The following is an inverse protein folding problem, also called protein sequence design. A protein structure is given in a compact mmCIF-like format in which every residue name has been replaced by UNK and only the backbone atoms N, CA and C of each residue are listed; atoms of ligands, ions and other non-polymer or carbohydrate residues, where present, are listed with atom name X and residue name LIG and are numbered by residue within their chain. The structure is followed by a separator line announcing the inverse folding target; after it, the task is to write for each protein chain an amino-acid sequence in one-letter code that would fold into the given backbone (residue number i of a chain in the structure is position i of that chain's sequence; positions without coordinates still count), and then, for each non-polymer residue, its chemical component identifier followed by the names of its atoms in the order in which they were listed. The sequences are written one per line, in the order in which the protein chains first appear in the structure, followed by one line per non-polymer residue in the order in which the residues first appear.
data_IF_796334490777
#
_entry.id   IF_796334490777
#
_cell.length_a   1.000
_cell.length_b   1.000
_cell.length_c   1.000
_cell.angle_alpha   90.00
_cell.angle_beta   90.00
_cell.angle_gamma   90.00
#
_symmetry.space_group_name_H-M   'P 1'
#
loop_
_entity.id
_entity.type
_entity.pdbx_description
1 polymer ?
#
# COMPACT_ATOMS: atom_id res chain seq x y z
N UNK A 1 33.71 -11.00 -23.71
CA UNK A 1 32.13 -11.35 -24.21
C UNK A 1 31.35 -10.78 -22.69
N UNK A 2 30.67 -9.51 -22.86
CA UNK A 2 30.04 -8.76 -21.46
C UNK A 2 28.81 -9.58 -21.53
N UNK A 3 28.87 -10.22 -20.21
CA UNK A 3 27.13 -10.54 -19.98
C UNK A 3 26.32 -9.03 -19.14
N UNK A 4 25.84 -8.66 -19.87
CA UNK A 4 25.02 -7.21 -19.87
C UNK A 4 23.14 -8.84 -18.67
N UNK A 5 23.45 -8.17 -17.24
CA UNK A 5 22.86 -8.49 -16.92
C UNK A 5 21.66 -7.59 -16.90
N UNK A 6 21.18 -8.38 -17.54
CA UNK A 6 19.08 -7.33 -17.15
C UNK A 6 18.96 -7.75 -15.91
N UNK A 7 18.62 -6.80 -15.42
CA UNK A 7 18.18 -6.44 -13.71
C UNK A 7 16.77 -6.93 -14.29
N UNK A 8 16.05 -7.67 -13.88
CA UNK A 8 14.65 -7.94 -13.84
C UNK A 8 14.30 -6.96 -12.45
N UNK A 9 13.97 -5.72 -12.50
CA UNK A 9 13.35 -5.01 -11.62
C UNK A 9 12.41 -5.26 -10.96
N UNK A 10 12.70 -5.57 -9.50
CA UNK A 10 11.58 -5.98 -8.32
C UNK A 10 10.48 -5.18 -8.28
N UNK A 11 8.71 -5.44 -9.06
CA UNK A 11 8.38 -4.01 -8.21
C UNK A 11 8.19 -4.09 -6.93
N UNK A 12 7.85 -2.55 -6.48
CA UNK A 12 7.96 -2.04 -5.55
C UNK A 12 6.93 -1.80 -4.69
N UNK A 13 7.06 -2.33 -3.42
CA UNK A 13 5.00 -2.16 -2.37
C UNK A 13 5.60 -0.99 -1.56
N UNK A 14 4.71 -0.17 -1.40
CA UNK A 14 4.76 0.52 0.04
C UNK A 14 3.71 0.12 0.65
N UNK A 15 3.87 0.08 2.52
CA UNK A 15 2.76 -0.10 3.11
C UNK A 15 2.83 0.51 4.49
N UNK A 16 1.90 1.53 4.65
CA UNK A 16 1.57 2.08 5.95
C UNK A 16 0.14 1.52 6.66
N UNK A 17 0.53 1.46 7.89
CA UNK A 17 -0.23 0.84 9.00
C UNK A 17 -0.96 2.22 10.11
N UNK A 18 -1.85 2.16 10.12
CA UNK A 18 -2.54 3.15 10.63
C UNK A 18 -3.46 2.13 11.73
N UNK A 19 -3.08 2.48 13.39
CA UNK A 19 -4.51 1.46 14.11
C UNK A 19 -3.79 1.40 15.38
N UNK A 20 -3.58 0.07 15.74
CA UNK A 20 -3.02 -0.77 16.61
C UNK A 20 -2.56 -2.03 16.10
N UNK A 21 -1.95 -2.61 17.53
CA UNK A 21 -1.09 -3.89 17.51
C UNK A 21 -1.07 -4.89 16.37
N UNK A 22 -3.04 -5.64 16.02
CA UNK A 22 -3.23 -6.11 15.16
C UNK A 22 -3.26 -5.84 13.73
N UNK A 23 -3.05 -4.38 13.53
CA UNK A 23 -2.69 -4.19 11.90
C UNK A 23 -1.19 -3.78 11.96
N UNK A 24 -0.29 -3.86 12.46
CA UNK A 24 1.02 -3.83 12.50
C UNK A 24 1.47 -5.31 12.61
N UNK A 25 0.54 -6.40 13.20
CA UNK A 25 1.26 -7.87 12.91
C UNK A 25 0.23 -7.99 11.37
N UNK A 26 -0.81 -7.94 10.92
CA UNK A 26 -0.97 -8.01 9.79
C UNK A 26 -0.36 -7.55 8.59
N UNK A 27 0.15 -6.51 8.44
CA UNK A 27 0.95 -5.85 7.62
C UNK A 27 2.18 -6.53 7.58
N UNK A 28 2.97 -6.96 8.84
CA UNK A 28 4.08 -8.21 8.36
C UNK A 28 3.59 -9.42 8.09
N UNK A 29 2.48 -9.73 8.22
CA UNK A 29 2.05 -10.92 7.09
C UNK A 29 2.25 -11.00 6.09
N UNK A 30 1.44 -9.35 5.67
CA UNK A 30 1.31 -9.20 4.09
C UNK A 30 2.74 -9.17 3.42
N UNK A 31 4.04 -8.36 4.46
CA UNK A 31 5.20 -8.19 4.12
C UNK A 31 5.97 -9.25 3.41
N UNK A 32 5.81 -10.21 4.14
CA UNK A 32 6.10 -11.67 4.20
C UNK A 32 5.61 -11.97 2.82
N UNK A 33 4.84 -12.35 3.07
CA UNK A 33 3.66 -12.93 1.53
C UNK A 33 4.17 -12.09 0.09
N UNK A 34 4.50 -10.84 0.26
CA UNK A 34 4.80 -9.81 -0.86
C UNK A 34 6.05 -10.12 -1.25
N UNK A 35 7.21 -10.39 -0.11
CA UNK A 35 8.19 -10.93 -0.57
C UNK A 35 8.71 -11.98 -0.84
N UNK A 36 7.69 -13.15 -0.34
CA UNK A 36 8.11 -14.60 -1.39
C UNK A 36 7.30 -14.57 -2.45
N UNK A 37 6.98 -13.77 -2.74
CA UNK A 37 6.02 -13.46 -4.51
C UNK A 37 6.99 -12.58 -5.33
N UNK A 38 8.07 -12.14 -4.59
CA UNK A 38 9.45 -11.62 -4.85
C UNK A 38 8.85 -10.21 -5.52
N UNK A 39 8.24 -9.05 -4.62
CA UNK A 39 8.43 -8.14 -4.79
C UNK A 39 9.50 -7.41 -3.49
N UNK A 40 10.30 -6.02 -3.91
CA UNK A 40 10.49 -5.15 -2.78
C UNK A 40 9.67 -4.49 -2.04
N UNK A 41 10.45 -3.53 -1.03
CA UNK A 41 9.72 -2.23 -0.63
C UNK A 41 10.51 -1.43 -0.74
N UNK A 42 9.24 -0.41 -0.48
CA UNK A 42 9.59 1.57 -0.33
C UNK A 42 9.14 2.07 0.44
N UNK A 43 9.56 2.99 1.01
CA UNK A 43 8.91 3.90 1.88
C UNK A 43 8.70 4.84 1.03
N UNK A 44 9.04 5.61 -0.33
CA UNK A 44 8.27 6.29 -0.85
C UNK A 44 7.72 5.88 -1.79
N UNK A 45 6.20 6.49 -1.59
CA UNK A 45 5.07 5.91 -2.32
C UNK A 45 5.08 6.34 -3.33
N UNK A 46 5.77 7.45 -4.17
CA UNK A 46 5.62 7.89 -5.77
C UNK A 46 6.30 6.81 -6.49
N UNK A 47 7.22 5.95 -6.00
CA UNK A 47 8.53 5.30 -6.58
C UNK A 47 6.99 3.28 -5.99
N UNK A 48 6.42 3.52 -5.41
CA UNK A 48 5.91 1.94 -5.66
C UNK A 48 4.64 1.89 -6.86
N UNK A 49 5.08 0.54 -7.14
CA UNK A 49 3.94 -0.07 -7.87
C UNK A 49 2.45 -0.72 -7.40
N UNK A 50 2.79 -0.97 -5.90
CA UNK A 50 1.72 -1.81 -5.34
C UNK A 50 1.91 -0.50 -3.87
N UNK A 51 0.71 0.05 -3.24
CA UNK A 51 0.21 1.16 -2.09
C UNK A 51 -0.83 0.64 -1.39
N UNK A 52 -0.55 0.14 -0.15
CA UNK A 52 -1.10 -0.88 0.86
C UNK A 52 -1.41 0.50 2.12
N UNK A 53 -2.82 0.92 2.13
CA UNK A 53 -3.00 0.90 3.88
C UNK A 53 -3.40 0.31 4.72
N UNK A 54 -2.91 0.01 5.70
CA UNK A 54 -3.85 -0.93 6.67
C UNK A 54 -4.15 0.21 8.09
N UNK A 55 -5.74 0.21 7.67
CA UNK A 55 -6.31 0.60 9.08
C UNK A 55 -7.29 0.38 9.73
N UNK A 56 -7.31 0.53 10.72
CA UNK A 56 -8.51 0.12 12.05
C UNK A 56 -9.75 1.67 11.61
N UNK A 57 -10.91 1.35 11.55
CA UNK A 57 -12.20 1.77 11.87
C UNK A 57 -12.45 2.60 13.29
N UNK A 58 -12.31 1.30 14.30
CA UNK A 58 -12.42 2.08 15.60
C UNK A 58 -12.04 2.73 16.14
N UNK A 59 -11.19 3.52 15.51
CA UNK A 59 -10.20 4.90 16.49
C UNK A 59 -10.40 5.82 15.09
N UNK A 60 -11.20 7.03 15.26
CA UNK A 60 -11.55 8.54 14.66
C UNK A 60 -10.02 8.84 13.79
N UNK A 61 -9.10 8.47 15.10
CA UNK A 61 -8.08 9.49 13.83
C UNK A 61 -7.04 8.50 12.96
N UNK A 62 -7.30 7.40 12.81
CA UNK A 62 -6.54 6.07 11.67
C UNK A 62 -7.40 6.35 10.19
N UNK A 63 -8.93 6.98 10.08
CA UNK A 63 -9.81 6.74 9.05
C UNK A 63 -9.26 8.35 8.49
N UNK A 64 -9.40 9.50 9.37
CA UNK A 64 -9.27 10.88 8.87
C UNK A 64 -7.69 10.66 7.99
N UNK A 65 -6.55 10.03 8.40
CA UNK A 65 -5.32 10.06 8.29
C UNK A 65 -5.55 9.36 6.33
N UNK A 66 -6.28 8.46 6.70
CA UNK A 66 -6.16 7.37 5.14
C UNK A 66 -7.20 8.56 4.35
N UNK A 67 -8.21 9.15 4.53
CA UNK A 67 -9.12 9.90 3.82
C UNK A 67 -8.63 11.24 2.96
N UNK A 68 -7.76 11.82 4.24
CA UNK A 68 -6.93 13.22 3.82
C UNK A 68 -5.27 13.09 3.11
N UNK A 69 -5.48 11.49 2.66
CA UNK A 69 -4.34 11.38 1.66
C UNK A 69 -4.80 10.36 -0.16
N UNK A 70 -6.41 10.23 -0.09
CA UNK A 70 -7.18 10.27 -1.11
C UNK A 70 -6.74 10.59 -2.13
N UNK A 71 -6.34 12.59 -2.24
CA UNK A 71 -5.80 13.11 -2.93
C UNK A 71 -4.78 12.97 -3.84
N UNK A 72 -3.66 12.65 -2.91
CA UNK A 72 -2.55 11.90 -2.76
C UNK A 72 -2.76 10.39 -3.76
N UNK A 73 -3.17 9.60 -3.46
CA UNK A 73 -3.40 8.25 -4.39
C UNK A 73 -4.44 9.01 -5.79
N UNK A 74 -5.35 9.18 -5.46
CA UNK A 74 -5.47 9.38 -6.94
C UNK A 74 -4.83 10.16 -7.98
N UNK A 75 -3.92 11.43 -7.45
CA UNK A 75 -2.75 12.09 -8.19
C UNK A 75 -1.86 10.95 -8.90
N UNK A 76 -1.27 10.09 -7.69
CA UNK A 76 -0.32 8.97 -8.27
C UNK A 76 -1.08 8.06 -9.33
N UNK A 77 -2.39 7.49 -8.95
CA UNK A 77 -3.00 6.70 -10.39
C UNK A 77 -3.14 7.14 -11.53
N UNK A 78 -2.99 8.88 -11.25
CA UNK A 78 -3.31 9.78 -12.77
C UNK A 78 -2.24 9.85 -13.55
N UNK A 79 -1.09 9.34 -12.99
CA UNK A 79 0.44 10.00 -13.15
C UNK A 79 1.00 8.25 -13.51
N UNK A 80 0.63 7.26 -12.89
CA UNK A 80 0.96 5.91 -12.85
C UNK A 80 0.01 4.69 -13.06
N UNK A 81 -0.94 4.65 -14.24
CA UNK A 81 -2.31 4.00 -14.07
C UNK A 81 -1.55 2.78 -13.48
N UNK A 82 -0.90 2.31 -13.81
CA UNK A 82 -0.57 0.73 -13.48
C UNK A 82 -0.17 0.40 -12.07
N UNK A 83 -0.12 1.76 -11.18
CA UNK A 83 -0.38 1.40 -10.03
C UNK A 83 -1.18 0.65 -9.36
N UNK A 84 -1.13 -0.04 -8.26
CA UNK A 84 -2.51 -0.87 -7.65
C UNK A 84 -2.06 0.03 -6.30
N UNK A 85 -3.38 0.40 -5.65
CA UNK A 85 -3.65 1.05 -4.36
C UNK A 85 -4.60 0.10 -3.83
N UNK A 86 -4.37 -0.03 -2.98
CA UNK A 86 -5.56 -0.69 -1.84
C UNK A 86 -5.59 -0.55 -0.42
N UNK A 87 -6.58 -0.68 0.27
CA UNK A 87 -6.96 -0.81 1.60
C UNK A 87 -7.67 -1.60 2.51
N UNK A 88 -6.39 -1.85 3.52
CA UNK A 88 -6.97 -3.05 4.51
C UNK A 88 -7.35 -2.92 5.90
N UNK A 89 -7.83 -3.80 6.70
CA UNK A 89 -8.50 -3.61 7.90
C UNK A 89 -9.50 -3.35 8.25
N UNK A 90 -10.22 -2.94 9.08
CA UNK A 90 -11.54 -2.62 9.36
C UNK A 90 -12.18 -1.64 8.55
N UNK A 91 -11.32 -0.58 8.38
CA UNK A 91 -12.08 0.51 7.29
C UNK A 91 -12.15 0.04 6.11
N UNK A 92 -11.30 -0.57 5.21
CA UNK A 92 -11.45 -1.38 4.09
C UNK A 92 -13.13 -2.33 3.97
N UNK A 93 -13.68 -2.53 5.45
CA UNK A 93 -14.82 -3.41 5.59
C UNK A 93 -15.99 -2.46 5.41
N UNK A 94 -15.98 -1.34 6.59
CA UNK A 94 -16.94 -0.22 6.88
C UNK A 94 -16.96 0.94 5.55
N UNK A 95 -15.92 1.12 4.81
CA UNK A 95 -15.59 2.59 4.05
C UNK A 95 -14.73 2.35 2.58
N UNK A 96 -14.50 0.91 2.44
CA UNK A 96 -13.66 0.33 1.34
C UNK A 96 -14.28 0.69 0.09
N UNK A 97 -15.94 0.71 -0.34
CA UNK A 97 -16.61 1.04 -1.14
C UNK A 97 -16.58 2.62 -1.58
N UNK A 98 -16.83 3.57 -0.78
CA UNK A 98 -17.16 5.04 -0.59
C UNK A 98 -15.19 5.87 -0.74
N UNK A 99 -14.75 5.01 -0.39
CA UNK A 99 -13.06 5.26 -0.05
C UNK A 99 -12.75 5.38 -1.60
N UNK A 100 -12.77 4.83 -2.75
CA UNK A 100 -12.25 4.69 -4.49
C UNK A 100 -13.62 5.46 -5.59
N UNK A 101 -14.94 5.73 -4.94
CA UNK A 101 -15.43 6.53 -5.47
C UNK A 101 -15.51 8.38 -5.37
#
# INVERSE_FOLDING_TARGET
MSQIATVASHKKVFVQTFGCQMNERDSESVRGLMQSRGYDFTEDIDQADVVLYNTCSVRQHAEDRVFGRHGKLMSIKKQRPDTVIGIMGCMAQEHGADFFR
#
